data_IF_462874001131
#
_entry.id   IF_462874001131
#
_cell.length_a   1.000
_cell.length_b   1.000
_cell.length_c   1.000
_cell.angle_alpha   90.00
_cell.angle_beta   90.00
_cell.angle_gamma   90.00
#
_symmetry.space_group_name_H-M   'P 1'
#
loop_
_entity.id
_entity.type
_entity.pdbx_description
1 polymer ?
#
# COMPACT_ATOMS: atom_id res chain seq x y z
N UNK A 1 -8.49 1.42 -2.01
CA UNK A 1 -8.30 -0.11 -1.77
C UNK A 1 -8.82 0.26 -0.65
N UNK A 2 -8.15 0.49 0.82
CA UNK A 2 -8.10 -0.28 2.36
C UNK A 2 -9.73 0.03 2.73
N UNK A 3 -10.39 1.10 2.38
CA UNK A 3 -11.87 1.42 2.83
C UNK A 3 -12.77 0.25 2.21
N UNK A 4 -12.78 0.09 1.20
CA UNK A 4 -13.16 -1.11 0.51
C UNK A 4 -13.28 -2.56 1.33
N UNK A 5 -11.87 -2.83 1.26
CA UNK A 5 -11.52 -3.81 2.26
C UNK A 5 -11.40 -3.85 3.54
N UNK A 6 -11.68 -2.83 4.54
CA UNK A 6 -12.32 -2.87 6.17
C UNK A 6 -13.70 -2.90 5.75
N UNK A 7 -14.42 -2.68 4.94
CA UNK A 7 -15.25 -2.82 4.83
C UNK A 7 -16.46 -4.29 4.40
N UNK A 8 -15.64 -4.84 3.70
CA UNK A 8 -15.91 -5.99 3.19
C UNK A 8 -15.10 -7.43 4.47
N UNK A 9 -14.34 -7.34 5.25
CA UNK A 9 -13.61 -7.73 5.96
C UNK A 9 -14.45 -7.86 7.23
N UNK A 10 -15.55 -6.50 7.50
CA UNK A 10 -16.17 -6.37 8.68
C UNK A 10 -18.55 -6.75 8.23
N UNK A 11 -18.42 -6.55 6.76
CA UNK A 11 -19.62 -6.47 6.62
C UNK A 11 -20.07 -8.48 6.00
N UNK A 12 -18.57 -9.21 5.32
CA UNK A 12 -18.93 -10.36 4.55
C UNK A 12 -19.41 -11.71 5.47
N UNK A 13 -18.13 -11.38 6.69
CA UNK A 13 -18.49 -12.48 7.61
C UNK A 13 -20.42 -12.59 8.19
N UNK A 14 -20.54 -11.23 8.87
CA UNK A 14 -22.07 -10.87 9.17
C UNK A 14 -23.47 -11.79 7.84
N UNK A 15 -22.84 -11.24 6.66
CA UNK A 15 -24.17 -11.54 5.94
C UNK A 15 -24.08 -12.77 5.49
N UNK A 16 -23.11 -14.00 5.67
CA UNK A 16 -22.61 -15.39 5.82
C UNK A 16 -23.15 -16.04 6.62
N UNK A 17 -23.37 -15.20 8.01
CA UNK A 17 -23.88 -15.72 9.45
C UNK A 17 -22.04 -16.45 9.67
N UNK A 18 -21.32 -16.46 9.40
CA UNK A 18 -19.55 -16.58 9.89
C UNK A 18 -19.40 -16.02 11.11
N UNK A 19 -18.90 -16.25 11.73
CA UNK A 19 -17.79 -15.75 13.30
C UNK A 19 -17.03 -14.64 12.94
N UNK A 20 -16.00 -15.21 12.05
CA UNK A 20 -14.88 -14.62 11.44
C UNK A 20 -14.44 -14.91 9.85
N UNK A 21 -13.57 -14.14 9.33
CA UNK A 21 -13.17 -14.67 7.89
C UNK A 21 -12.43 -15.92 8.11
N UNK A 22 -11.69 -15.95 7.09
CA UNK A 22 -11.31 -17.99 6.91
C UNK A 22 -9.95 -17.99 7.56
N UNK A 23 -9.14 -17.04 7.23
CA UNK A 23 -8.18 -16.72 7.90
C UNK A 23 -7.83 -15.59 8.41
N UNK A 24 -8.14 -15.34 9.67
CA UNK A 24 -8.05 -14.37 10.74
C UNK A 24 -6.91 -13.41 10.82
N UNK A 25 -5.59 -14.56 11.37
CA UNK A 25 -4.29 -14.06 11.05
C UNK A 25 -3.78 -13.36 10.21
N UNK A 26 -3.69 -13.95 8.72
CA UNK A 26 -3.54 -13.75 7.51
C UNK A 26 -4.23 -12.74 7.32
N UNK A 27 -5.24 -12.31 7.26
CA UNK A 27 -5.70 -10.85 7.40
C UNK A 27 -5.63 -9.84 8.30
N UNK A 28 -5.01 -10.62 9.55
CA UNK A 28 -4.70 -9.30 10.31
C UNK A 28 -2.98 -8.81 9.86
N UNK A 29 -2.21 -9.83 9.48
CA UNK A 29 -1.35 -9.63 8.70
C UNK A 29 -1.44 -8.65 7.53
N UNK A 30 -2.61 -9.04 6.22
CA UNK A 30 -2.50 -8.08 5.44
C UNK A 30 -2.95 -6.74 5.84
N UNK A 31 -3.51 -6.39 6.98
CA UNK A 31 -3.61 -4.82 7.48
C UNK A 31 -2.39 -4.21 7.78
N UNK A 32 -1.65 -5.04 8.46
CA UNK A 32 -0.03 -4.29 8.62
C UNK A 32 0.51 -4.16 7.97
N UNK A 33 0.75 -5.04 6.55
CA UNK A 33 1.07 -4.55 5.20
C UNK A 33 0.51 -3.54 4.72
N UNK A 34 -0.68 -3.02 4.63
CA UNK A 34 -1.21 -1.86 3.85
C UNK A 34 -0.94 -0.54 5.15
N UNK A 35 -0.51 -1.01 6.27
CA UNK A 35 -0.50 0.05 7.59
C UNK A 35 1.39 0.61 7.12
N UNK A 36 2.38 -0.39 7.55
CA UNK A 36 3.87 0.07 7.03
C UNK A 36 3.69 0.36 5.57
N UNK A 37 3.34 -0.02 4.53
CA UNK A 37 3.26 0.07 3.11
C UNK A 37 2.59 1.76 3.06
N UNK A 38 1.79 2.11 3.70
CA UNK A 38 1.25 3.85 3.86
C UNK A 38 2.36 4.21 4.49
N UNK A 39 2.97 4.17 5.50
CA UNK A 39 3.48 4.78 6.39
C UNK A 39 4.50 5.21 5.14
N UNK A 40 5.32 4.30 4.62
CA UNK A 40 6.55 4.12 3.84
C UNK A 40 5.88 5.40 3.00
N UNK A 41 5.24 5.43 2.30
CA UNK A 41 4.58 6.09 0.78
C UNK A 41 4.40 7.88 1.69
N UNK A 42 3.99 7.44 2.86
CA UNK A 42 3.66 9.00 3.40
C UNK A 42 4.78 9.63 3.78
N UNK A 43 5.72 8.38 4.20
CA UNK A 43 7.03 9.13 4.96
C UNK A 43 7.86 9.94 3.59
N UNK A 44 7.69 9.67 2.81
CA UNK A 44 8.56 9.87 1.37
C UNK A 44 7.88 11.31 1.26
N UNK A 45 7.10 11.72 1.46
CA UNK A 45 5.94 13.51 1.20
C UNK A 45 6.71 14.26 2.47
N UNK A 46 6.90 14.00 3.49
CA UNK A 46 7.90 15.13 4.53
C UNK A 46 9.23 14.80 4.54
N UNK A 47 9.79 13.50 3.99
CA UNK A 47 11.31 13.34 3.80
C UNK A 47 11.69 14.47 2.14
N UNK A 48 10.79 14.90 1.47
CA UNK A 48 10.72 15.57 0.70
C UNK A 48 11.34 14.43 -0.34
N UNK A 49 11.30 13.08 -0.67
CA UNK A 49 11.81 12.26 -1.56
C UNK A 49 10.37 11.60 -2.00
N UNK A 50 9.40 12.16 -2.54
CA UNK A 50 8.63 11.56 -3.22
C UNK A 50 8.59 11.49 -4.34
N UNK A 51 7.88 10.29 -4.85
CA UNK A 51 8.33 9.69 -6.40
C UNK A 51 7.66 11.06 -7.60
N UNK A 52 8.44 11.04 -8.68
CA UNK A 52 8.08 12.19 -9.19
C UNK A 52 7.71 11.95 -10.86
N UNK A 53 7.61 10.45 -11.00
CA UNK A 53 7.11 9.67 -12.10
C UNK A 53 5.95 9.47 -12.28
N UNK A 54 4.88 9.97 -11.58
CA UNK A 54 3.83 9.34 -11.25
C UNK A 54 3.24 8.12 -11.02
N UNK A 55 1.80 7.77 -10.50
CA UNK A 55 1.39 6.49 -9.62
C UNK A 55 1.72 5.10 -10.96
N UNK A 56 1.91 5.60 -12.10
CA UNK A 56 2.69 4.45 -13.45
C UNK A 56 3.99 4.30 -12.91
N UNK A 57 4.68 5.09 -12.77
CA UNK A 57 5.76 4.92 -12.74
C UNK A 57 6.49 4.23 -14.17
N UNK A 58 6.72 5.30 -15.46
CA UNK A 58 6.86 4.32 -16.41
C UNK A 58 8.36 4.30 -16.75
N UNK A 59 8.69 3.11 -17.18
CA UNK A 59 10.37 2.99 -17.26
C UNK A 59 11.00 4.22 -17.36
N UNK A 60 10.95 4.59 -18.30
CA UNK A 60 12.29 5.72 -19.14
C UNK A 60 12.10 6.84 -17.89
N UNK A 61 11.11 7.51 -17.79
CA UNK A 61 11.01 8.41 -16.65
C UNK A 61 11.04 8.20 -14.84
N UNK A 62 10.94 6.61 -14.67
CA UNK A 62 11.33 6.13 -13.19
C UNK A 62 13.16 5.47 -12.97
N UNK A 63 13.64 5.42 -14.21
CA UNK A 63 14.83 4.75 -14.31
C UNK A 63 16.04 6.08 -13.96
N UNK A 64 17.25 5.65 -13.55
CA UNK A 64 17.54 6.16 -12.79
C UNK A 64 18.71 7.57 -13.38
N UNK A 65 18.41 7.46 -14.91
CA UNK A 65 18.59 8.55 -16.27
C UNK A 65 18.33 9.65 -15.74
N UNK A 66 16.63 9.55 -15.82
CA UNK A 66 15.54 10.81 -15.22
C UNK A 66 15.81 10.96 -14.36
N UNK A 67 15.63 10.13 -13.18
CA UNK A 67 15.10 9.97 -11.66
C UNK A 67 16.31 9.86 -11.06
N UNK A 68 17.60 10.07 -10.54
CA UNK A 68 18.85 9.60 -10.13
C UNK A 68 18.17 9.78 -8.49
N UNK A 69 18.23 8.68 -7.76
CA UNK A 69 17.70 9.20 -6.19
C UNK A 69 16.69 7.86 -5.79
N UNK A 70 16.65 7.59 -4.83
CA UNK A 70 15.92 6.55 -3.70
C UNK A 70 14.37 6.89 -4.06
N UNK A 71 13.65 7.91 -4.62
CA UNK A 71 12.47 8.32 -4.85
C UNK A 71 11.49 7.17 -5.26
N UNK A 72 11.85 6.45 -6.46
CA UNK A 72 11.10 5.47 -6.85
C UNK A 72 11.33 4.19 -5.86
N UNK A 73 12.29 4.26 -5.09
CA UNK A 73 12.29 2.97 -4.27
C UNK A 73 11.33 3.05 -3.12
N UNK A 74 10.71 4.11 -2.59
CA UNK A 74 9.53 4.63 -1.39
C UNK A 74 8.57 4.15 -2.21
N UNK A 75 8.18 4.42 -3.22
CA UNK A 75 6.88 3.98 -4.32
C UNK A 75 6.95 2.03 -4.65
N UNK A 76 7.89 1.86 -4.48
CA UNK A 76 8.12 0.12 -4.49
C UNK A 76 8.27 -0.75 -3.44
N UNK A 77 8.70 0.11 -2.04
CA UNK A 77 8.25 -0.38 -0.98
C UNK A 77 7.19 -0.52 -0.06
N UNK A 78 6.67 0.71 -0.56
CA UNK A 78 5.27 0.97 0.07
C UNK A 78 3.87 0.18 -0.29
#
# INVERSE_FOLDING_TARGET
>A
VPMMEGLAVYLIPKMIGARDLIFPRLSALGYYCYLFGGIILLSSVFLGVAPKAGWFMYTPLSSSSHMPGVNSDFWLLG
#
